data_IF_787053127887
#
_entry.id   IF_787053127887
#
_cell.length_a   1.000
_cell.length_b   1.000
_cell.length_c   1.000
_cell.angle_alpha   90.00
_cell.angle_beta   90.00
_cell.angle_gamma   90.00
#
_symmetry.space_group_name_H-M   'P 1'
#
loop_
_entity.id
_entity.type
_entity.pdbx_description
1 polymer ?
#
# COMPACT_ATOMS: atom_id res chain seq x y z
N UNK A 1 11.08 -6.86 8.13
CA UNK A 1 12.12 -7.52 7.32
C UNK A 1 12.07 -7.77 6.37
N UNK A 2 12.36 -6.26 5.16
CA UNK A 2 11.87 -6.37 3.77
C UNK A 2 13.45 -6.82 3.37
N UNK A 3 14.11 -8.03 3.01
CA UNK A 3 14.77 -8.93 2.46
C UNK A 3 14.76 -9.03 1.04
N UNK A 4 15.29 -8.35 0.19
CA UNK A 4 15.34 -8.57 -0.91
C UNK A 4 15.70 -10.01 -1.90
N UNK A 5 16.09 -10.85 -1.24
CA UNK A 5 15.96 -12.70 -1.50
C UNK A 5 14.72 -13.08 -1.14
N UNK A 6 14.15 -12.69 -0.41
CA UNK A 6 12.95 -13.31 -0.08
C UNK A 6 11.57 -12.94 -0.99
N UNK A 7 11.62 -11.60 -1.22
CA UNK A 7 10.69 -11.00 -2.29
C UNK A 7 11.42 -11.35 -3.89
N UNK A 8 12.30 -11.63 -4.12
CA UNK A 8 12.89 -11.51 -5.55
C UNK A 8 11.99 -12.97 -6.43
N UNK A 9 11.35 -13.78 -5.64
CA UNK A 9 10.61 -14.92 -6.87
C UNK A 9 9.11 -13.84 -6.91
N UNK A 10 8.90 -13.33 -6.12
CA UNK A 10 7.41 -12.58 -5.91
C UNK A 10 7.59 -11.45 -7.02
N UNK A 11 9.11 -10.33 -7.39
CA UNK A 11 9.05 -9.38 -8.18
C UNK A 11 9.17 -10.06 -9.69
N UNK A 12 9.85 -11.18 -9.84
CA UNK A 12 9.86 -11.94 -11.28
C UNK A 12 8.16 -12.18 -11.36
N UNK A 13 7.49 -12.90 -10.67
CA UNK A 13 6.17 -13.30 -10.68
C UNK A 13 5.48 -11.76 -11.15
N UNK A 14 5.79 -10.62 -10.34
CA UNK A 14 4.68 -8.60 -11.00
C UNK A 14 5.67 -8.44 -12.09
N UNK A 15 7.06 -9.01 -12.32
CA UNK A 15 7.33 -8.11 -13.91
C UNK A 15 6.60 -9.04 -14.93
N UNK A 16 6.98 -10.40 -15.03
CA UNK A 16 5.61 -11.41 -15.47
C UNK A 16 4.33 -9.97 -16.14
N UNK A 17 3.63 -9.93 -15.13
CA UNK A 17 2.26 -9.46 -15.11
C UNK A 17 2.18 -8.13 -15.65
N UNK A 18 3.32 -7.34 -15.36
CA UNK A 18 3.51 -5.89 -16.43
C UNK A 18 4.05 -6.37 -18.14
N UNK A 19 4.38 -7.55 -18.50
CA UNK A 19 4.66 -8.02 -19.46
C UNK A 19 3.34 -8.30 -20.42
N UNK A 20 2.43 -8.98 -19.51
CA UNK A 20 1.02 -9.89 -20.71
C UNK A 20 1.24 -8.48 -20.96
N UNK A 21 -0.28 -9.17 -22.23
CA UNK A 21 -1.23 -8.44 -23.22
C UNK A 21 -1.98 -8.06 -22.06
N UNK A 22 -3.07 -7.08 -22.49
CA UNK A 22 -4.72 -6.95 -21.94
C UNK A 22 -5.65 -8.35 -21.85
N UNK A 23 -5.50 -9.23 -23.14
CA UNK A 23 -6.16 -10.48 -23.06
C UNK A 23 -5.52 -11.39 -21.93
N UNK A 24 -4.27 -11.18 -21.87
CA UNK A 24 -3.47 -12.43 -21.21
C UNK A 24 -3.95 -12.09 -19.82
N UNK A 25 -3.87 -10.76 -19.04
CA UNK A 25 -4.27 -10.20 -17.95
C UNK A 25 -5.43 -10.88 -17.48
N UNK A 26 -6.82 -10.30 -19.15
CA UNK A 26 -7.97 -10.61 -18.54
C UNK A 26 -8.56 -11.71 -18.30
N UNK A 27 -7.28 -13.06 -19.17
CA UNK A 27 -7.58 -14.17 -19.02
C UNK A 27 -6.92 -14.76 -17.50
N UNK A 28 -6.16 -14.73 -17.12
CA UNK A 28 -5.66 -14.75 -15.82
C UNK A 28 -6.56 -14.04 -14.68
N UNK A 29 -7.19 -13.03 -14.83
CA UNK A 29 -8.09 -12.41 -13.92
C UNK A 29 -9.15 -12.93 -13.93
N UNK A 30 -9.86 -13.40 -14.73
CA UNK A 30 -11.03 -14.69 -14.84
C UNK A 30 -10.70 -15.92 -14.16
N UNK A 31 -10.04 -16.32 -14.08
CA UNK A 31 -9.64 -17.90 -13.66
C UNK A 31 -8.94 -17.47 -12.07
N UNK A 32 -8.52 -16.57 -11.95
CA UNK A 32 -8.36 -15.60 -10.50
C UNK A 32 -9.93 -15.70 -9.51
N UNK A 33 -10.53 -15.00 -10.32
CA UNK A 33 -11.52 -14.62 -9.89
C UNK A 33 -12.36 -15.86 -9.27
N UNK A 34 -12.72 -16.62 -10.47
CA UNK A 34 -13.45 -18.28 -10.37
C UNK A 34 -12.89 -18.82 -9.46
N UNK A 35 -11.53 -18.86 -8.98
CA UNK A 35 -10.78 -19.09 -7.79
C UNK A 35 -11.07 -19.04 -6.29
N UNK A 36 -11.16 -17.41 -6.56
CA UNK A 36 -11.41 -16.74 -5.30
C UNK A 36 -12.89 -17.06 -4.72
N UNK A 37 -13.95 -17.19 -5.66
CA UNK A 37 -15.11 -17.13 -5.71
C UNK A 37 -15.48 -18.55 -5.36
N UNK A 38 -15.19 -19.69 -6.07
CA UNK A 38 -15.04 -21.01 -5.41
C UNK A 38 -14.63 -21.05 -3.86
N UNK A 39 -13.59 -20.70 -3.86
CA UNK A 39 -12.78 -20.96 -2.31
C UNK A 39 -13.37 -20.23 -1.28
N UNK A 40 -14.23 -18.70 -1.24
CA UNK A 40 -14.59 -18.06 -0.92
C UNK A 40 -15.91 -18.91 -0.57
N UNK A 41 -17.00 -19.81 -1.22
CA UNK A 41 -18.47 -20.70 -1.35
C UNK A 41 -17.84 -21.60 -0.03
N UNK A 42 -16.49 -22.56 -0.65
CA UNK A 42 -16.60 -23.77 -0.39
C UNK A 42 -15.96 -23.30 1.35
N UNK A 43 -15.27 -22.83 1.86
CA UNK A 43 -14.52 -22.71 3.10
C UNK A 43 -14.63 -21.23 3.96
N UNK A 44 -15.48 -20.53 3.41
CA UNK A 44 -16.48 -19.50 3.93
C UNK A 44 -17.99 -19.59 4.85
N UNK A 45 -18.03 -19.67 5.49
CA UNK A 45 -19.19 -19.78 6.16
C UNK A 45 -19.92 -18.15 6.26
N UNK A 46 -19.24 -17.48 6.52
CA UNK A 46 -19.99 -15.92 5.97
C UNK A 46 -20.40 -15.86 4.24
N UNK A 47 -19.26 -16.27 3.75
CA UNK A 47 -19.32 -16.24 2.25
C UNK A 47 -20.45 -17.37 1.32
N UNK A 48 -20.38 -18.21 2.24
CA UNK A 48 -21.41 -19.30 1.58
C UNK A 48 -22.57 -19.12 1.94
N UNK A 49 -23.15 -18.65 3.24
CA UNK A 49 -24.21 -17.81 3.94
C UNK A 49 -24.84 -16.42 2.39
N UNK A 50 -23.63 -15.95 2.26
CA UNK A 50 -24.86 -14.59 1.93
C UNK A 50 -25.00 -15.14 0.44
N UNK A 51 -23.89 -16.13 -0.21
CA UNK A 51 -24.67 -16.36 -1.38
C UNK A 51 -25.80 -17.17 -1.75
N UNK A 52 -26.12 -18.17 -0.58
CA UNK A 52 -26.69 -18.77 -0.88
C UNK A 52 -28.28 -18.32 -0.50
N UNK A 53 -28.33 -16.77 0.46
CA UNK A 53 -29.58 -16.06 0.77
C UNK A 53 -29.46 -15.27 -0.43
N UNK A 54 -28.95 -14.96 -1.19
CA UNK A 54 -28.87 -14.71 -2.32
C UNK A 54 -29.26 -15.44 -3.64
N UNK A 55 -29.73 -16.50 -3.17
CA UNK A 55 -30.06 -17.20 -4.50
C UNK A 55 -28.93 -17.92 -5.60
N UNK A 56 -27.79 -17.68 -5.22
CA UNK A 56 -26.69 -17.80 -6.15
C UNK A 56 -26.26 -19.09 -5.48
N UNK A 57 -25.78 -20.02 -6.85
CA UNK A 57 -25.26 -21.23 -6.73
C UNK A 57 -23.47 -21.32 -7.23
N UNK A 58 -23.06 -22.68 -6.58
CA UNK A 58 -22.06 -22.45 -7.52
C UNK A 58 -21.35 -22.21 -8.72
N UNK A 59 -22.38 -23.12 -9.20
CA UNK A 59 -22.53 -23.48 -11.02
C UNK A 59 -22.62 -22.00 -11.66
N UNK A 60 -23.75 -20.95 -10.79
CA UNK A 60 -24.02 -19.80 -11.47
C UNK A 60 -22.91 -18.95 -11.58
N UNK A 61 -21.91 -19.18 -11.46
CA UNK A 61 -20.49 -18.24 -11.54
C UNK A 61 -19.57 -19.37 -11.93
N UNK A 62 -19.31 -18.40 -13.51
CA UNK A 62 -18.28 -19.26 -14.50
C UNK A 62 -17.75 -18.66 -15.20
N UNK A 63 -18.10 -16.83 -15.57
CA UNK A 63 -17.03 -16.17 -15.81
C UNK A 63 -16.96 -15.06 -15.11
N UNK A 64 -15.65 -13.87 -14.94
CA UNK A 64 -15.47 -12.82 -14.70
C UNK A 64 -16.90 -11.95 -14.72
N UNK A 65 -17.97 -11.85 -15.82
CA UNK A 65 -18.68 -10.99 -15.70
C UNK A 65 -20.10 -11.00 -14.70
N UNK A 66 -19.90 -12.50 -14.59
CA UNK A 66 -20.70 -12.64 -13.23
C UNK A 66 -20.41 -12.25 -11.84
N UNK A 67 -19.70 -11.50 -11.87
CA UNK A 67 -19.24 -10.32 -10.62
C UNK A 67 -20.45 -10.15 -10.44
N UNK A 68 -21.02 -8.87 -11.36
CA UNK A 68 -22.12 -8.51 -10.84
C UNK A 68 -23.34 -8.83 -10.59
N UNK A 69 -23.47 -10.00 -10.29
CA UNK A 69 -24.36 -11.13 -9.62
C UNK A 69 -23.94 -10.98 -8.20
N UNK A 70 -22.82 -11.25 -7.89
CA UNK A 70 -22.57 -11.42 -6.55
C UNK A 70 -23.45 -9.92 -5.27
N UNK A 71 -23.39 -10.47 -4.25
CA UNK A 71 -23.99 -9.42 -3.29
C UNK A 71 -22.95 -8.73 -2.81
N UNK A 72 -22.78 -7.00 -2.47
CA UNK A 72 -21.99 -6.52 -2.00
C UNK A 72 -21.80 -6.58 -0.90
N UNK A 73 -20.25 -6.37 -0.30
CA UNK A 73 -20.34 -7.08 1.02
C UNK A 73 -19.54 -5.82 1.88
N UNK A 74 -20.21 -5.10 2.96
CA UNK A 74 -19.95 -3.99 3.49
C UNK A 74 -18.73 -3.96 4.80
N UNK A 75 -18.11 -2.68 4.77
CA UNK A 75 -17.25 -3.25 6.34
C UNK A 75 -17.84 -3.25 7.78
N UNK A 76 -19.58 -3.28 7.54
CA UNK A 76 -20.02 -3.55 8.84
C UNK A 76 -20.35 -4.80 9.23
N UNK A 77 -20.68 -5.46 7.53
CA UNK A 77 -21.23 -7.15 7.43
C UNK A 77 -19.80 -7.72 8.00
N UNK A 78 -18.38 -7.44 7.17
CA UNK A 78 -17.06 -7.93 8.01
C UNK A 78 -17.43 -7.92 9.31
N UNK A 79 -17.50 -6.35 9.63
CA UNK A 79 -17.03 -6.96 11.34
C UNK A 79 -18.26 -7.50 12.06
N UNK A 80 -19.37 -7.70 11.60
CA UNK A 80 -20.18 -8.23 12.33
C UNK A 80 -20.22 -10.12 12.46
N UNK A 81 -19.18 -10.46 11.58
CA UNK A 81 -19.09 -11.81 11.05
C UNK A 81 -17.34 -12.07 10.74
N UNK A 82 -16.79 -11.54 11.14
CA UNK A 82 -15.43 -11.49 11.60
C UNK A 82 -14.86 -12.92 11.34
N UNK A 83 -15.70 -13.66 12.95
CA UNK A 83 -14.62 -15.39 13.16
C UNK A 83 -15.51 -15.30 12.31
N UNK A 84 -16.31 -15.43 11.31
CA UNK A 84 -16.93 -16.73 10.12
C UNK A 84 -15.98 -16.01 8.91
N UNK A 85 -15.09 -15.69 8.71
CA UNK A 85 -14.15 -15.26 7.50
C UNK A 85 -13.19 -16.29 8.08
N UNK A 86 -12.97 -17.19 7.18
CA UNK A 86 -11.98 -18.16 7.17
C UNK A 86 -10.42 -17.88 6.99
N UNK A 87 -9.94 -17.72 8.00
CA UNK A 87 -8.43 -17.22 8.07
C UNK A 87 -7.97 -18.85 8.36
N UNK A 88 -7.34 -19.51 7.91
CA UNK A 88 -6.21 -20.29 8.88
C UNK A 88 -5.48 -19.75 10.12
N UNK A 89 -5.73 -20.06 11.06
CA UNK A 89 -5.11 -18.97 12.27
C UNK A 89 -3.67 -19.07 12.61
N UNK A 90 -3.35 -20.28 11.56
CA UNK A 90 -1.84 -20.72 11.61
C UNK A 90 -0.90 -19.96 10.38
N UNK A 91 0.04 -18.80 10.74
CA UNK A 91 1.04 -18.13 9.57
C UNK A 91 0.35 -16.85 9.07
N UNK A 92 -0.62 -16.39 9.86
CA UNK A 92 -1.02 -15.05 9.60
C UNK A 92 -0.58 -14.08 10.03
N UNK A 93 -0.64 -12.42 9.89
CA UNK A 93 -0.71 -11.62 10.22
C UNK A 93 -1.39 -10.93 10.70
N UNK A 94 -2.03 -9.90 11.93
CA UNK A 94 -3.30 -9.47 11.80
C UNK A 94 -2.47 -7.85 11.84
N UNK A 95 -3.21 -7.05 10.91
CA UNK A 95 -3.27 -6.08 11.10
C UNK A 95 -4.57 -4.94 11.23
N UNK A 96 -5.19 -3.59 11.73
CA UNK A 96 -5.90 -3.25 11.84
C UNK A 96 -6.21 -2.13 10.84
N UNK A 97 -6.91 -1.37 10.21
CA UNK A 97 -7.51 -0.13 9.82
C UNK A 97 -7.36 0.91 10.83
N UNK A 98 -7.21 1.96 10.50
CA UNK A 98 -6.65 3.64 11.05
C UNK A 98 -8.13 3.37 11.69
N UNK A 99 -9.33 3.21 11.38
CA UNK A 99 -10.76 3.27 11.81
C UNK A 99 -11.15 5.09 12.47
N UNK A 100 -10.88 5.95 11.17
CA UNK A 100 -11.51 7.01 11.46
C UNK A 100 -12.65 7.71 11.88
N UNK A 101 -13.86 7.01 11.59
CA UNK A 101 -14.51 6.63 11.89
C UNK A 101 -15.71 5.96 12.62
N UNK A 102 -14.69 5.12 13.49
CA UNK A 102 -15.57 3.95 14.43
C UNK A 102 -14.26 2.87 14.94
N UNK A 103 -14.71 1.54 15.61
CA UNK A 103 -13.90 0.38 15.44
C UNK A 103 -12.92 0.09 14.36
N UNK A 104 -11.75 -0.37 14.59
CA UNK A 104 -11.12 -0.73 13.63
C UNK A 104 -11.04 -2.37 13.20
N UNK A 105 -11.33 -1.71 12.01
CA UNK A 105 -11.44 -3.60 11.23
C UNK A 105 -10.43 -4.44 11.27
N UNK A 106 -10.33 -5.67 12.16
CA UNK A 106 -8.64 -6.54 12.07
C UNK A 106 -9.05 -7.33 10.62
N UNK A 107 -7.85 -6.73 9.79
CA UNK A 107 -7.59 -7.92 8.97
C UNK A 107 -6.37 -8.87 8.91
N UNK A 108 -6.34 -10.34 8.20
CA UNK A 108 -5.63 -10.79 8.21
C UNK A 108 -4.52 -11.40 6.84
N UNK A 109 -3.56 -11.28 6.96
CA UNK A 109 -3.20 -11.36 5.71
C UNK A 109 -1.63 -12.47 6.07
N UNK A 110 -2.09 -13.65 4.73
CA UNK A 110 -0.81 -14.65 5.07
C UNK A 110 0.34 -13.77 4.62
N UNK A 111 1.56 -14.74 4.38
CA UNK A 111 3.07 -14.07 4.80
C UNK A 111 3.26 -13.85 3.03
N UNK A 112 2.70 -14.66 2.09
CA UNK A 112 2.63 -14.44 0.58
C UNK A 112 1.98 -13.16 -0.10
N UNK A 113 0.79 -13.17 0.45
CA UNK A 113 0.36 -11.87 0.41
C UNK A 113 1.01 -10.96 0.81
N UNK A 114 1.69 -10.39 1.62
CA UNK A 114 2.63 -9.40 2.10
C UNK A 114 3.79 -9.31 1.07
N UNK A 115 4.52 -10.28 0.80
CA UNK A 115 5.55 -10.37 0.23
C UNK A 115 5.38 -9.75 -1.79
N UNK A 116 4.01 -10.12 -2.21
CA UNK A 116 3.73 -10.19 -3.27
C UNK A 116 3.23 -8.60 -3.17
N UNK A 117 2.70 -8.02 -2.30
CA UNK A 117 2.60 -6.42 -1.88
C UNK A 117 3.62 -5.68 -2.14
N UNK A 118 5.10 -6.34 -1.47
CA UNK A 118 6.13 -5.68 -1.72
C UNK A 118 6.47 -6.05 -2.91
N UNK A 119 6.51 -6.89 -3.75
CA UNK A 119 6.80 -6.96 -5.11
C UNK A 119 6.08 -5.90 -6.09
N UNK A 120 4.98 -5.77 -5.89
CA UNK A 120 4.27 -5.05 -6.72
C UNK A 120 5.06 -3.49 -6.78
N UNK A 121 5.01 -2.92 -5.00
CA UNK A 121 5.59 -1.61 -4.63
C UNK A 121 7.02 -1.79 -5.37
N UNK A 122 8.11 -2.57 -5.13
CA UNK A 122 9.52 -2.74 -5.58
C UNK A 122 9.01 -2.05 -7.20
N UNK A 123 8.48 -3.04 -8.06
CA UNK A 123 8.18 -3.31 -9.33
C UNK A 123 7.66 -1.13 -10.00
N UNK A 124 6.78 -0.92 -8.73
CA UNK A 124 6.17 0.10 -9.50
C UNK A 124 7.14 1.26 -9.22
N UNK A 125 7.51 1.38 -8.08
CA UNK A 125 8.44 2.50 -7.96
C UNK A 125 9.69 2.69 -8.34
N UNK A 126 10.17 1.33 -8.89
CA UNK A 126 11.01 1.38 -9.99
C UNK A 126 10.91 2.11 -11.28
N UNK A 127 9.58 1.97 -11.85
CA UNK A 127 9.14 3.11 -12.78
C UNK A 127 9.58 4.54 -12.58
N UNK A 128 9.02 4.74 -11.50
CA UNK A 128 9.19 6.11 -10.32
C UNK A 128 10.95 6.70 -10.45
N UNK A 129 11.67 5.49 -11.18
CA UNK A 129 13.02 6.13 -10.62
C UNK A 129 13.41 5.69 -9.53
N UNK A 130 12.76 5.03 -8.43
CA UNK A 130 13.66 4.36 -7.14
C UNK A 130 13.58 2.92 -7.39
N UNK A 131 14.86 2.10 -6.93
CA UNK A 131 15.44 1.20 -6.74
C UNK A 131 15.81 0.56 -5.79
N UNK A 132 15.45 -0.77 -5.53
CA UNK A 132 15.70 -1.64 -4.68
C UNK A 132 17.03 -1.42 -4.22
N UNK A 133 17.60 -1.44 -2.65
CA UNK A 133 18.88 -0.78 -2.29
C UNK A 133 19.35 0.52 -2.42
N UNK A 134 18.54 1.51 -3.34
CA UNK A 134 19.27 2.72 -3.26
C UNK A 134 18.26 3.45 -1.65
N UNK A 135 19.48 4.75 -1.38
CA UNK A 135 19.07 5.20 -0.06
C UNK A 135 17.15 5.88 0.39
N UNK A 136 16.72 4.92 1.40
CA UNK A 136 15.07 5.56 1.21
C UNK A 136 15.46 6.02 2.87
N UNK A 137 14.44 7.10 2.67
CA UNK A 137 13.84 7.51 3.94
C UNK A 137 12.36 6.94 4.16
N UNK A 138 11.72 6.77 5.41
CA UNK A 138 10.51 6.40 6.03
C UNK A 138 10.06 6.87 6.59
N UNK A 139 9.82 7.98 6.74
CA UNK A 139 8.48 9.24 7.75
C UNK A 139 7.59 9.02 8.14
N UNK A 140 7.36 7.39 8.93
CA UNK A 140 6.11 6.84 9.49
C UNK A 140 6.22 6.46 11.10
N UNK A 141 4.64 6.50 11.44
CA UNK A 141 4.96 6.25 13.18
C UNK A 141 5.42 4.60 13.78
N UNK A 142 6.18 4.41 13.29
CA UNK A 142 6.96 2.81 13.95
C UNK A 142 7.91 2.78 14.47
N UNK A 143 8.04 4.07 15.13
CA UNK A 143 9.60 4.23 15.93
C UNK A 143 8.87 4.03 17.52
N UNK A 144 9.42 3.62 18.40
CA UNK A 144 9.37 4.13 19.59
C UNK A 144 9.01 5.24 19.81
N UNK A 145 8.24 5.63 20.66
CA UNK A 145 7.78 7.30 20.67
C UNK A 145 9.12 8.20 21.29
N UNK A 146 10.10 7.78 21.92
CA UNK A 146 11.07 7.96 22.23
C UNK A 146 12.71 8.26 21.52
N UNK A 147 12.58 7.37 20.42
CA UNK A 147 13.06 7.14 19.10
C UNK A 147 12.68 8.39 17.61
N UNK A 148 13.31 9.07 17.79
CA UNK A 148 13.89 10.39 16.46
C UNK A 148 14.28 9.22 15.31
N UNK A 149 15.38 8.14 14.98
CA UNK A 149 15.54 7.39 14.25
C UNK A 149 15.95 6.30 14.37
N UNK A 150 16.19 5.42 13.08
CA UNK A 150 16.10 4.12 13.36
C UNK A 150 17.11 3.53 11.74
N UNK A 151 17.96 3.55 11.35
CA UNK A 151 18.81 3.22 10.50
C UNK A 151 18.81 1.55 10.00
N UNK A 152 18.35 0.64 9.19
CA UNK A 152 18.27 -0.45 9.01
C UNK A 152 19.19 -0.68 7.83
N UNK A 153 20.79 -1.04 8.04
CA UNK A 153 21.73 -0.62 6.90
C UNK A 153 21.19 -2.27 5.53
N UNK A 154 20.74 -3.28 6.26
CA UNK A 154 20.56 -3.83 4.98
C UNK A 154 19.55 -4.30 3.96
N UNK A 155 18.59 -2.85 4.18
CA UNK A 155 17.26 -2.83 3.46
C UNK A 155 17.90 -1.17 2.83
N UNK A 156 19.28 -0.53 3.42
CA UNK A 156 19.87 0.82 2.99
C UNK A 156 18.57 1.92 3.35
N UNK A 157 17.77 1.55 4.60
CA UNK A 157 16.27 2.30 4.55
C UNK A 157 16.47 3.28 6.38
N UNK A 158 16.57 4.43 6.17
CA UNK A 158 16.40 5.09 7.42
C UNK A 158 14.73 5.55 7.84
N UNK A 159 14.21 5.12 9.09
CA UNK A 159 13.50 5.33 9.75
C UNK A 159 13.63 6.65 10.41
N UNK A 160 12.42 7.72 10.19
CA UNK A 160 12.06 8.72 10.94
C UNK A 160 10.79 9.01 11.72
N UNK A 161 10.51 9.08 12.88
CA UNK A 161 9.25 8.94 14.07
C UNK A 161 8.76 10.52 12.60
N UNK A 162 7.48 10.08 12.65
CA UNK A 162 6.20 10.97 12.60
C UNK A 162 5.47 11.30 13.70
N UNK A 163 5.68 11.54 14.21
CA UNK A 163 5.10 11.89 16.14
C UNK A 163 5.79 13.42 16.64
N UNK A 164 7.48 13.10 16.09
CA UNK A 164 8.39 14.05 16.93
C UNK A 164 8.75 15.59 16.54
N UNK A 165 7.79 15.53 14.88
CA UNK A 165 7.78 16.08 14.09
C UNK A 165 7.34 17.53 14.87
N UNK A 166 8.48 18.30 15.28
CA UNK A 166 7.92 19.71 15.70
C UNK A 166 9.29 20.50 15.70
N UNK A 167 9.22 21.84 15.85
CA UNK A 167 10.41 22.83 15.93
C UNK A 167 11.49 22.73 16.36
N UNK A 168 11.67 21.63 17.48
CA UNK A 168 12.84 21.68 18.49
C UNK A 168 13.71 19.87 17.85
N UNK A 169 12.87 19.32 16.95
CA UNK A 169 13.82 18.15 16.25
C UNK A 169 13.83 18.91 14.96
N UNK A 170 13.46 19.73 14.15
CA UNK A 170 13.46 20.62 12.72
C UNK A 170 15.06 20.26 12.10
N UNK A 171 16.16 20.24 12.96
CA UNK A 171 17.43 20.79 12.98
C UNK A 171 18.27 18.83 12.55
N UNK A 172 17.55 18.29 13.27
CA UNK A 172 17.82 16.79 13.45
C UNK A 172 17.53 15.84 12.46
N UNK A 173 15.89 16.69 11.98
CA UNK A 173 15.56 15.95 10.65
C UNK A 173 16.55 15.92 9.66
N UNK A 174 16.65 17.51 9.03
CA UNK A 174 17.25 18.26 8.08
C UNK A 174 18.65 17.44 8.37
N UNK A 175 19.47 17.20 9.37
CA UNK A 175 20.59 16.90 9.34
C UNK A 175 20.60 15.12 8.64
N UNK A 176 20.19 14.58 9.43
CA UNK A 176 19.63 13.22 9.13
C UNK A 176 19.30 12.78 7.88
N UNK A 177 18.39 13.69 7.05
CA UNK A 177 18.26 13.16 5.85
C UNK A 177 19.30 13.80 5.07
N UNK A 178 19.89 15.11 5.16
CA UNK A 178 20.88 15.24 4.26
C UNK A 178 22.15 14.24 4.41
N UNK A 179 22.76 14.17 5.40
CA UNK A 179 23.70 13.26 5.67
C UNK A 179 23.48 11.94 5.04
N UNK A 180 22.38 11.45 5.30
CA UNK A 180 21.52 10.06 4.46
C UNK A 180 21.77 10.09 3.19
N UNK A 181 21.29 11.32 2.07
CA UNK A 181 21.06 11.82 0.84
C UNK A 181 20.44 10.31 0.45
N UNK A 182 19.06 10.52 0.33
CA UNK A 182 18.19 9.44 -0.01
C UNK A 182 17.93 9.24 -1.50
N UNK A 183 17.33 8.41 -2.04
CA UNK A 183 17.15 8.38 -3.69
C UNK A 183 15.37 8.64 -3.30
N UNK A 184 14.77 8.35 -2.61
CA UNK A 184 13.16 8.61 -1.92
C UNK A 184 13.08 8.69 -0.68
N UNK A 185 12.29 9.38 -0.44
CA UNK A 185 11.36 9.42 0.91
C UNK A 185 9.72 9.13 0.77
N UNK A 186 9.49 8.41 1.50
CA UNK A 186 7.61 7.98 1.80
C UNK A 186 7.41 8.28 3.28
N UNK A 187 5.77 9.12 2.88
CA UNK A 187 5.60 9.53 4.38
C UNK A 187 4.03 9.64 4.51
N UNK A 188 3.15 9.78 5.33
CA UNK A 188 1.75 10.70 4.97
C UNK A 188 2.29 12.01 4.27
N UNK A 189 1.09 12.19 3.70
CA UNK A 189 0.92 13.48 2.86
C UNK A 189 1.14 14.47 4.02
N UNK A 190 0.33 14.55 5.56
CA UNK A 190 0.69 15.33 6.58
C UNK A 190 1.69 14.99 7.38
N UNK A 191 2.45 14.36 7.07
CA UNK A 191 3.82 14.33 8.06
C UNK A 191 4.74 15.31 7.01
N UNK A 192 4.90 14.64 6.15
CA UNK A 192 5.85 14.93 4.89
C UNK A 192 5.40 17.18 5.00
N UNK A 193 4.10 16.89 4.87
CA UNK A 193 3.94 18.45 4.71
C UNK A 193 4.09 19.56 6.07
N UNK A 194 4.16 18.87 7.22
CA UNK A 194 4.59 19.18 8.57
C UNK A 194 5.93 19.46 8.37
N UNK A 195 6.70 18.62 7.96
CA UNK A 195 8.23 18.73 7.86
C UNK A 195 8.52 19.01 6.92
N UNK A 196 8.17 19.82 5.89
CA UNK A 196 8.41 20.92 4.84
C UNK A 196 7.78 22.61 5.15
N UNK A 197 6.86 22.51 6.11
CA UNK A 197 6.38 23.68 6.74
C UNK A 197 7.79 24.35 7.57
N UNK A 198 8.01 23.11 8.71
CA UNK A 198 8.89 23.13 9.39
C UNK A 198 10.60 23.55 8.85
N UNK A 199 11.12 22.98 7.52
CA UNK A 199 12.37 23.22 7.02
C UNK A 199 12.47 25.09 6.48
N UNK A 200 10.87 24.94 5.84
CA UNK A 200 10.62 26.57 5.48
C UNK A 200 10.97 27.43 5.94
N UNK A 201 10.43 27.11 7.34
CA UNK A 201 10.09 28.22 8.67
C UNK A 201 11.70 28.68 8.47
N UNK A 202 12.31 27.42 8.71
CA UNK A 202 13.99 27.41 9.38
C UNK A 202 15.14 27.80 8.47
N UNK A 203 14.37 28.18 7.12
CA UNK A 203 15.50 28.56 5.74
C UNK A 203 16.35 27.28 5.16
N UNK A 204 15.58 26.40 5.47
CA UNK A 204 16.49 24.84 5.03
C UNK A 204 15.75 23.93 3.73
N UNK A 205 16.71 23.61 3.21
CA UNK A 205 16.19 23.04 2.02
C UNK A 205 16.43 21.77 1.19
N UNK A 206 15.85 20.77 1.23
CA UNK A 206 15.98 19.32 1.40
C UNK A 206 16.65 18.67 -0.54
N UNK A 207 17.20 17.91 -0.79
CA UNK A 207 17.34 17.34 -2.45
C UNK A 207 16.39 16.12 -2.61
N UNK A 208 15.44 15.97 -2.46
CA UNK A 208 14.86 14.20 -2.85
C UNK A 208 14.79 14.06 -4.21
N UNK A 209 14.98 13.20 -4.95
CA UNK A 209 14.84 13.25 -6.20
C UNK A 209 13.19 12.46 -6.83
N UNK A 210 12.66 11.64 -5.63
CA UNK A 210 11.48 11.43 -5.72
C UNK A 210 10.40 11.11 -4.19
N UNK A 211 9.44 11.34 -4.00
CA UNK A 211 8.73 11.37 -2.57
C UNK A 211 7.67 10.60 -3.32
N UNK A 212 6.74 9.67 -2.50
CA UNK A 212 6.13 8.56 -2.28
C UNK A 212 4.60 8.81 -1.15
N UNK A 213 3.67 9.28 -1.57
CA UNK A 213 2.69 9.44 -0.11
C UNK A 213 1.67 8.01 -0.63
N UNK A 214 1.05 8.28 0.97
CA UNK A 214 -0.47 7.26 1.03
C UNK A 214 -0.59 7.27 2.02
N UNK A 215 -2.08 6.67 2.15
CA UNK A 215 -3.07 6.38 3.16
C UNK A 215 -3.93 7.43 4.05
N UNK A 216 -3.48 9.03 3.02
CA UNK A 216 -3.98 9.99 3.57
C UNK A 216 -4.52 10.31 1.90
N UNK A 217 -5.65 11.66 2.01
CA UNK A 217 -5.75 12.27 0.74
C UNK A 217 -4.33 12.98 0.57
N UNK A 218 -3.32 13.21 -0.47
CA UNK A 218 -2.85 14.53 -0.87
C UNK A 218 -3.36 15.46 -1.00
N UNK A 219 -3.42 16.82 -0.74
CA UNK A 219 -3.87 17.47 -1.35
C UNK A 219 -3.29 18.45 -2.05
N UNK A 220 -3.74 19.34 -3.16
CA UNK A 220 -3.03 20.21 -3.71
C UNK A 220 -1.73 20.90 -3.31
N UNK A 221 -2.27 21.91 -2.12
CA UNK A 221 -1.21 22.90 -0.90
C UNK A 221 -0.14 22.13 -0.56
N UNK A 222 -0.39 20.46 -0.25
CA UNK A 222 0.42 20.15 0.53
C UNK A 222 1.25 19.48 -0.44
N UNK A 223 1.31 19.04 -1.86
CA UNK A 223 2.27 18.65 -2.68
C UNK A 223 3.17 19.95 -2.87
N UNK A 224 2.41 21.07 -3.58
CA UNK A 224 3.04 22.66 -3.47
C UNK A 224 4.04 22.59 -2.89
N UNK A 225 3.99 22.55 -1.61
CA UNK A 225 4.81 22.86 -0.56
C UNK A 225 5.69 21.81 0.10
N UNK A 226 5.26 20.07 -0.83
CA UNK A 226 6.31 19.63 -0.50
C UNK A 226 7.48 19.60 -1.38
N UNK A 227 6.89 19.38 -2.93
CA UNK A 227 7.81 19.37 -3.76
C UNK A 227 8.87 20.33 -4.27
N UNK A 228 8.28 21.76 -3.79
CA UNK A 228 9.03 23.16 -3.48
C UNK A 228 9.99 22.78 -2.28
N UNK A 229 9.83 22.35 -1.04
CA UNK A 229 10.50 22.15 -0.02
C UNK A 229 12.03 21.10 0.13
N UNK A 230 11.45 20.17 -1.01
CA UNK A 230 12.33 18.90 -0.74
C UNK A 230 13.21 18.84 -2.21
N UNK A 231 12.95 19.97 -3.43
CA UNK A 231 12.97 19.94 -4.81
C UNK A 231 12.92 18.22 -5.01
N UNK A 232 11.60 18.01 -5.63
CA UNK A 232 11.43 16.13 -5.22
C UNK A 232 9.82 16.28 -6.32
N UNK A 233 9.49 14.94 -6.53
CA UNK A 233 8.79 14.86 -7.29
C UNK A 233 7.41 13.96 -6.93
N UNK A 234 6.38 13.84 -6.49
CA UNK A 234 5.87 12.93 -5.71
C UNK A 234 4.56 12.51 -6.38
N UNK A 235 4.40 11.32 -5.77
CA UNK A 235 3.57 10.30 -6.61
C UNK A 235 2.90 9.59 -5.01
N UNK A 236 1.42 9.52 -5.21
CA UNK A 236 0.74 8.76 -4.12
C UNK A 236 -0.05 7.80 -4.49
N UNK A 237 0.45 6.89 -3.83
CA UNK A 237 -0.58 5.72 -3.64
C UNK A 237 -1.59 5.29 -2.94
N UNK A 238 -2.46 4.94 -3.76
CA UNK A 238 -4.51 4.39 -3.34
C UNK A 238 -4.13 3.13 -2.94
N UNK A 239 -4.54 2.59 -1.58
CA UNK A 239 -4.36 1.56 -1.19
C UNK A 239 -4.95 1.11 0.29
N UNK A 240 -5.41 0.09 0.12
CA UNK A 240 -6.37 -0.59 1.39
C UNK A 240 -5.49 -1.56 2.01
N UNK A 241 -5.73 -1.32 3.11
CA UNK A 241 -5.60 -2.43 4.81
C UNK A 241 -5.86 -3.77 4.45
N UNK A 242 -7.07 -4.08 3.71
CA UNK A 242 -7.30 -5.45 3.17
C UNK A 242 -6.16 -5.68 2.15
N UNK A 243 -5.36 -5.25 1.18
CA UNK A 243 -4.88 -5.26 0.50
C UNK A 243 -5.85 -5.94 -1.39
N UNK A 244 -7.08 -5.16 -1.16
CA UNK A 244 -7.88 -5.56 -1.95
C UNK A 244 -7.85 -4.40 -2.71
N UNK A 245 -6.95 -3.43 -2.97
CA UNK A 245 -6.90 -2.61 -4.35
C UNK A 245 -5.18 -1.73 -4.12
N UNK A 246 -4.32 -1.49 -4.90
CA UNK A 246 -3.74 -1.06 -4.95
C UNK A 246 -3.17 0.09 -6.15
N UNK A 247 -3.22 0.95 -6.11
CA UNK A 247 -3.16 2.45 -7.52
C UNK A 247 -2.51 3.12 -7.19
N UNK A 248 -1.47 3.34 -8.16
CA UNK A 248 -0.23 4.05 -8.78
C UNK A 248 -0.50 5.41 -9.29
N UNK A 249 -0.36 6.53 -8.20
CA UNK A 249 -0.65 8.20 -9.25
C UNK A 249 -0.07 8.18 -10.77
N UNK A 250 -1.08 8.64 -11.58
CA UNK A 250 -0.06 8.83 -13.09
C UNK A 250 1.05 9.73 -13.34
N UNK A 251 2.16 9.31 -14.17
CA UNK A 251 3.24 9.93 -14.23
C UNK A 251 2.60 11.91 -14.54
N UNK A 252 1.54 11.95 -15.17
CA UNK A 252 1.45 13.16 -15.40
C UNK A 252 0.27 14.02 -13.81
N UNK A 253 -0.15 13.26 -13.11
CA UNK A 253 -0.94 13.62 -12.34
C UNK A 253 -2.16 13.75 -12.38
N UNK A 254 -2.92 12.82 -13.69
CA UNK A 254 -4.07 12.81 -13.94
C UNK A 254 -4.43 11.43 -13.63
N UNK A 255 -5.12 10.98 -12.41
CA UNK A 255 -5.61 9.89 -12.30
C UNK A 255 -4.67 8.96 -11.72
N UNK A 256 -4.77 7.21 -11.95
CA UNK A 256 -4.06 6.57 -10.82
C UNK A 256 -3.92 5.16 -12.08
N UNK A 257 -3.28 4.89 -11.95
CA UNK A 257 -3.08 3.31 -13.10
C UNK A 257 -3.36 2.05 -12.06
N UNK A 258 -3.82 1.59 -12.45
CA UNK A 258 -3.79 -0.17 -11.57
C UNK A 258 -2.54 -0.84 -11.77
N UNK A 259 -2.39 -1.83 -10.72
CA UNK A 259 -1.17 -2.78 -10.54
C UNK A 259 -2.02 -4.19 -11.40
N UNK A 260 -0.86 -4.53 -12.52
CA UNK A 260 -1.63 -5.37 -13.32
C UNK A 260 -1.65 -6.80 -12.41
N UNK A 261 -3.34 -7.56 -12.60
CA UNK A 261 -3.32 -8.28 -11.74
C UNK A 261 -3.29 -8.69 -10.21
N UNK A 262 -3.54 -7.04 -9.93
CA UNK A 262 -3.50 -7.24 -8.08
C UNK A 262 -4.62 -7.30 -7.58
N UNK A 263 -5.81 -6.93 -8.23
CA UNK A 263 -7.18 -6.67 -7.82
C UNK A 263 -7.63 -6.60 -9.29
N UNK A 264 -9.43 -7.03 -8.94
CA UNK A 264 -10.19 -6.60 -10.14
C UNK A 264 -11.03 -5.36 -9.52
N UNK A 265 -11.23 -3.82 -10.19
CA UNK A 265 -11.62 -3.04 -9.98
C UNK A 265 -12.84 -2.52 -10.44
N UNK A 266 -14.18 -2.01 -9.71
CA UNK A 266 -15.31 -1.77 -10.33
C UNK A 266 -15.04 -0.59 -10.38
N UNK A 267 -15.43 0.69 -10.96
CA UNK A 267 -15.54 2.11 -10.81
C UNK A 267 -17.25 2.84 -11.33
#
# INVERSE_FOLDING_TARGET
LRSYPVIYPYIKEVEKLYAMSPEELNQRNEKRFLEIFHRAYDKSPFYRKLYTEAGIRKEDITSLTDIKKLPVVTKDMVKQHNEMLTVPKRKVRKGNTSGTTGTPLSVYSDWKSIWMVQAYLYCTRKRYGFTYGQRFVSLRGHLDKNNLSLKIHLSNTLFLSSYNINPANTQFYYDSIRKFKPRAIEGYPSSLYTLALLLSDAGLKLEIPVAFTSSETLLPYQREKIEQQFNTQIFDLYGMTERTISLMEAYNHQGYYEMPGFSINEY
#
